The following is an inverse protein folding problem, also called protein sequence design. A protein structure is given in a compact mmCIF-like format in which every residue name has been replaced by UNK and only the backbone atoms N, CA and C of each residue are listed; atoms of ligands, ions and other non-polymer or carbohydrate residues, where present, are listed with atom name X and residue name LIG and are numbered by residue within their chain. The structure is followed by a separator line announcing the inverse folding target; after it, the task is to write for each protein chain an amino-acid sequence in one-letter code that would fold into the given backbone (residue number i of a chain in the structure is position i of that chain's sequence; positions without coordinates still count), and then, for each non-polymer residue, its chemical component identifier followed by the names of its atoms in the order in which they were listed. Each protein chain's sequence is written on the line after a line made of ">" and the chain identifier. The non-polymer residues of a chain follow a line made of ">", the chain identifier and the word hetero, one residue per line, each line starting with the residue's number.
data_IF_421222300161
#
_entry.id   IF_421222300161
#
_cell.length_a   1.000
_cell.length_b   1.000
_cell.length_c   1.000
_cell.angle_alpha   90.00
_cell.angle_beta   90.00
_cell.angle_gamma   90.00
#
_symmetry.space_group_name_H-M   'P 1'
#
loop_
_entity.id
_entity.type
_entity.pdbx_description
1 polymer ?
#
# COMPACT_ATOMS: atom_id res chain seq x y z
N UNK A 1 17.15 1.39 -0.39
CA UNK A 1 15.29 1.47 -0.19
C UNK A 1 14.86 2.22 -1.55
N UNK A 2 13.74 1.85 -2.12
CA UNK A 2 12.82 2.52 -2.83
C UNK A 2 11.77 2.93 -3.01
N UNK A 3 11.13 3.95 -3.26
CA UNK A 3 9.53 4.39 -2.89
C UNK A 3 8.63 3.75 -4.12
N UNK A 4 8.11 3.37 -3.23
CA UNK A 4 7.26 2.76 -4.53
C UNK A 4 5.31 3.43 -4.70
N UNK A 5 4.66 4.02 -5.46
CA UNK A 5 3.23 4.47 -5.63
C UNK A 5 2.66 2.81 -6.24
N UNK A 6 1.75 3.14 -5.08
CA UNK A 6 0.83 1.74 -4.92
C UNK A 6 -0.78 1.75 -4.92
N UNK A 7 -1.54 1.43 -6.14
CA UNK A 7 -2.89 2.19 -6.13
C UNK A 7 -3.22 0.93 -5.44
N UNK A 8 -4.63 0.74 -4.07
CA UNK A 8 -5.13 -0.10 -3.48
C UNK A 8 -7.07 0.06 -3.87
N UNK A 9 -7.24 -1.07 -4.05
CA UNK A 9 -8.72 -0.62 -3.46
C UNK A 9 -9.35 -1.16 -2.10
N UNK A 10 -9.89 -0.31 -1.44
CA UNK A 10 -10.09 -0.79 0.18
C UNK A 10 -11.71 -0.23 0.32
N UNK A 11 -12.69 -0.47 0.60
CA UNK A 11 -13.96 -0.38 0.54
C UNK A 11 -14.42 0.48 -0.65
N UNK A 12 -14.54 -0.17 -1.93
CA UNK A 12 -14.65 -0.06 -3.05
C UNK A 12 -14.54 1.39 -3.41
N UNK A 13 -13.63 1.85 -2.75
CA UNK A 13 -13.07 3.00 -3.32
C UNK A 13 -11.57 3.21 -3.55
N UNK A 14 -10.95 3.72 -4.34
CA UNK A 14 -9.74 3.71 -5.24
C UNK A 14 -8.43 4.65 -3.98
N UNK A 15 -7.27 3.96 -3.46
CA UNK A 15 -6.46 4.50 -2.87
C UNK A 15 -5.18 4.83 -3.43
N UNK A 16 -4.51 5.71 -3.46
CA UNK A 16 -3.04 5.83 -3.64
C UNK A 16 -1.99 6.01 -2.35
N UNK A 17 -0.98 5.40 -2.21
CA UNK A 17 -0.35 5.02 -1.63
C UNK A 17 0.81 4.79 -1.74
N UNK A 18 1.70 5.27 -0.98
CA UNK A 18 3.27 5.36 -1.27
C UNK A 18 3.91 4.29 -0.05
N UNK A 19 5.10 3.11 -0.48
CA UNK A 19 5.63 2.00 0.02
C UNK A 19 6.54 2.19 -0.02
N UNK A 20 7.52 1.92 1.31
CA UNK A 20 9.07 1.87 0.74
C UNK A 20 9.60 0.52 0.77
N UNK A 21 10.08 0.15 -0.07
CA UNK A 21 10.41 -1.38 -0.26
C UNK A 21 12.00 -1.27 -0.79
N UNK A 22 12.31 -2.72 -0.22
CA UNK A 22 13.85 -2.99 -1.00
C UNK A 22 13.68 -3.11 -2.39
N UNK A 23 14.82 -3.54 -3.40
CA UNK A 23 14.35 -3.87 -5.09
C UNK A 23 14.25 -5.39 -4.97
N UNK A 24 14.36 -5.68 -4.13
CA UNK A 24 14.38 -7.63 -3.79
C UNK A 24 12.72 -7.62 -3.20
N UNK A 25 12.08 -6.70 -2.95
CA UNK A 25 10.83 -7.11 -2.52
C UNK A 25 9.94 -7.35 -3.20
N UNK A 26 8.89 -8.15 -3.56
CA UNK A 26 7.74 -9.12 -4.13
C UNK A 26 6.73 -7.68 -4.64
N UNK A 27 6.14 -7.86 -6.17
CA UNK A 27 5.31 -6.94 -5.90
C UNK A 27 3.80 -7.52 -4.81
N UNK A 28 3.58 -8.23 -4.70
CA UNK A 28 2.54 -8.88 -3.81
C UNK A 28 2.98 -8.61 -2.03
N UNK A 29 3.97 -8.84 -1.61
CA UNK A 29 4.68 -7.85 -0.69
C UNK A 29 4.31 -6.22 -0.31
N UNK A 30 4.68 -5.48 -1.43
CA UNK A 30 4.76 -4.27 -2.00
C UNK A 30 2.90 -4.11 -1.76
N UNK A 31 2.20 -4.64 -2.55
CA UNK A 31 0.72 -4.57 -1.86
C UNK A 31 0.18 -5.00 -0.66
N UNK A 32 0.56 -5.75 0.09
CA UNK A 32 0.42 -6.16 1.18
C UNK A 32 0.18 -5.13 2.18
N UNK A 33 1.56 -4.77 2.07
CA UNK A 33 1.87 -2.79 2.92
C UNK A 33 1.69 -1.76 2.34
N UNK A 34 0.90 -1.64 1.42
CA UNK A 34 -0.06 -0.23 0.52
C UNK A 34 -1.54 -0.56 1.32
N UNK A 35 -1.84 -2.10 1.03
CA UNK A 35 -3.30 -2.28 1.62
C UNK A 35 -2.84 -2.15 3.03
N UNK A 36 -2.32 -2.63 3.77
CA UNK A 36 -2.39 -2.38 5.25
C UNK A 36 -1.52 -0.92 6.00
N UNK A 37 -1.20 -0.32 5.17
CA UNK A 37 -1.30 1.39 5.33
C UNK A 37 -2.59 2.14 5.11
N UNK A 38 -3.18 1.74 3.79
CA UNK A 38 -4.52 2.69 3.52
C UNK A 38 -5.80 1.75 4.98
N UNK A 39 -5.35 0.63 5.01
CA UNK A 39 -6.32 0.27 6.10
C UNK A 39 -6.00 1.04 7.31
N UNK A 40 -4.79 1.36 7.93
CA UNK A 40 -5.04 2.10 9.20
C UNK A 40 -5.08 3.69 8.81
N UNK A 41 -4.97 4.20 7.69
CA UNK A 41 -5.46 5.12 7.82
C UNK A 41 -6.87 5.27 7.73
N UNK A 42 -7.38 4.56 7.53
CA UNK A 42 -8.98 4.94 6.75
C UNK A 42 -10.25 3.47 8.14
N UNK A 43 -9.61 2.70 9.04
CA UNK A 43 -10.24 2.38 9.85
C UNK A 43 -10.56 3.19 11.20
N UNK A 44 -10.04 4.46 11.22
CA UNK A 44 -9.92 4.95 12.79
C UNK A 44 -10.97 5.70 12.41
N UNK A 45 -11.37 5.78 11.42
CA UNK A 45 -13.14 7.18 11.00
C UNK A 45 -14.07 6.49 11.08
#
# INVERSE_FOLDING_TARGET
>A
MLQVNVKVTYKGKNYLTNVLANPNTSEEEIYRLAYEQVQKQWQDN
#
